data_IF_904854411960
#
_entry.id   IF_904854411960
#
_cell.length_a   1.000
_cell.length_b   1.000
_cell.length_c   1.000
_cell.angle_alpha   90.00
_cell.angle_beta   90.00
_cell.angle_gamma   90.00
#
_symmetry.space_group_name_H-M   'P 1'
#
loop_
_entity.id
_entity.type
_entity.pdbx_description
1 polymer ?
#
# COMPACT_ATOMS: atom_id res chain seq x y z
N UNK A 1 -31.58 -59.35 -13.17
CA UNK A 1 -30.03 -59.00 -12.05
C UNK A 1 -28.94 -58.16 -12.78
N UNK A 2 -28.56 -59.04 -14.23
CA UNK A 2 -27.42 -58.24 -14.79
C UNK A 2 -27.40 -56.96 -15.09
N UNK A 3 -28.53 -56.07 -15.77
CA UNK A 3 -28.36 -55.11 -16.17
C UNK A 3 -28.09 -54.45 -15.36
N UNK A 4 -28.72 -54.38 -13.99
CA UNK A 4 -28.31 -53.56 -12.53
C UNK A 4 -26.65 -53.64 -11.88
N UNK A 5 -26.42 -54.60 -12.10
CA UNK A 5 -24.44 -54.69 -12.19
C UNK A 5 -24.03 -53.98 -12.93
N UNK A 6 -24.48 -54.12 -14.43
CA UNK A 6 -23.53 -53.49 -15.22
C UNK A 6 -23.66 -51.70 -15.36
N UNK A 7 -25.24 -51.44 -14.31
CA UNK A 7 -25.57 -49.64 -14.68
C UNK A 7 -24.75 -49.71 -12.96
N UNK A 8 -24.47 -50.43 -12.23
CA UNK A 8 -24.47 -49.75 -10.76
C UNK A 8 -22.24 -49.95 -11.19
N UNK A 9 -21.75 -50.84 -11.86
CA UNK A 9 -20.37 -50.76 -12.32
C UNK A 9 -19.91 -49.29 -13.35
N UNK A 10 -20.86 -49.55 -14.38
CA UNK A 10 -20.60 -47.94 -14.99
C UNK A 10 -20.67 -46.13 -13.98
N UNK A 11 -21.93 -46.34 -12.65
CA UNK A 11 -21.81 -45.32 -12.11
C UNK A 11 -20.52 -44.90 -11.31
N UNK A 12 -20.00 -46.28 -10.84
CA UNK A 12 -18.57 -46.05 -10.03
C UNK A 12 -17.12 -45.35 -10.88
N UNK A 13 -17.49 -45.41 -12.33
CA UNK A 13 -16.30 -44.82 -12.96
C UNK A 13 -16.44 -43.25 -13.20
N UNK A 14 -17.45 -43.01 -12.65
CA UNK A 14 -17.87 -41.42 -13.00
C UNK A 14 -17.32 -40.74 -11.88
N UNK A 15 -17.36 -41.26 -10.70
CA UNK A 15 -17.46 -40.65 -9.64
C UNK A 15 -15.90 -40.07 -9.35
N UNK A 16 -14.53 -40.61 -9.38
CA UNK A 16 -13.24 -40.47 -9.71
C UNK A 16 -12.37 -39.31 -10.20
N UNK A 17 -13.14 -38.44 -9.88
CA UNK A 17 -12.22 -36.96 -10.48
C UNK A 17 -12.61 -36.08 -9.77
N UNK A 18 -12.08 -35.86 -8.31
CA UNK A 18 -11.12 -34.78 -7.71
C UNK A 18 -10.18 -34.62 -7.37
N UNK A 19 -9.70 -33.77 -7.93
CA UNK A 19 -8.10 -33.42 -6.88
C UNK A 19 -8.20 -32.36 -6.80
N UNK A 20 -7.37 -32.03 -4.99
CA UNK A 20 -7.45 -30.97 -4.43
C UNK A 20 -6.24 -30.16 -4.87
N UNK A 21 -6.34 -28.84 -4.77
CA UNK A 21 -5.31 -28.31 -5.20
C UNK A 21 -4.09 -27.46 -3.53
N UNK A 22 -3.36 -27.57 -3.88
CA UNK A 22 -2.06 -27.13 -2.54
C UNK A 22 -2.20 -25.76 -2.93
N UNK A 23 -2.23 -24.73 -1.35
CA UNK A 23 -1.82 -23.57 -1.71
C UNK A 23 -0.28 -22.82 -1.58
N UNK A 24 0.56 -22.58 -1.77
CA UNK A 24 1.91 -22.03 -1.25
C UNK A 24 1.71 -20.53 -1.47
N UNK A 25 2.82 -20.20 -0.11
CA UNK A 25 2.14 -18.58 -0.07
C UNK A 25 3.54 -18.15 0.16
N UNK A 26 3.90 -17.02 -1.26
CA UNK A 26 5.53 -16.12 -1.33
C UNK A 26 5.42 -14.80 -0.32
N UNK A 27 6.75 -14.74 0.81
CA UNK A 27 6.58 -13.25 0.81
C UNK A 27 7.36 -12.46 0.17
N UNK A 28 7.09 -11.33 0.47
CA UNK A 28 7.37 -10.18 -0.13
C UNK A 28 8.03 -9.05 0.71
N UNK A 29 9.33 -8.48 0.73
CA UNK A 29 10.12 -7.75 1.10
C UNK A 29 9.57 -5.95 1.13
N UNK A 30 9.40 -5.44 1.77
CA UNK A 30 8.81 -3.95 1.43
C UNK A 30 9.93 -2.72 2.46
N UNK A 31 10.55 -1.93 1.82
CA UNK A 31 11.61 -0.96 1.78
C UNK A 31 10.51 0.04 2.01
N UNK A 32 10.27 1.04 3.76
CA UNK A 32 9.87 2.32 3.86
C UNK A 32 10.73 3.09 3.52
N UNK A 33 10.68 4.11 2.82
CA UNK A 33 11.95 5.12 2.34
C UNK A 33 11.22 6.20 2.75
N UNK A 34 11.93 6.62 4.27
CA UNK A 34 10.89 8.31 4.73
C UNK A 34 11.72 8.92 4.50
N UNK A 35 11.34 10.46 3.86
CA UNK A 35 12.01 11.35 3.74
C UNK A 35 11.83 12.62 4.29
N UNK A 36 12.88 13.13 5.58
CA UNK A 36 12.35 14.33 6.50
C UNK A 36 12.10 15.51 5.75
N UNK A 37 11.97 16.81 5.84
CA UNK A 37 12.18 17.94 5.36
C UNK A 37 12.24 19.00 6.87
N UNK A 38 13.30 19.91 6.75
CA UNK A 38 13.40 20.37 7.72
C UNK A 38 12.34 21.41 7.89
N UNK A 39 11.97 21.85 8.95
CA UNK A 39 11.23 22.93 9.06
C UNK A 39 11.79 24.26 9.92
N UNK A 40 11.99 25.63 9.50
CA UNK A 40 12.66 26.47 10.37
C UNK A 40 11.72 27.22 11.07
N UNK A 41 11.21 27.01 12.64
CA UNK A 41 10.47 28.13 13.39
C UNK A 41 11.00 29.45 13.46
N UNK A 42 10.85 30.60 12.30
CA UNK A 42 11.15 31.72 12.66
C UNK A 42 9.87 32.11 13.60
N UNK A 43 10.84 33.42 14.72
CA UNK A 43 9.96 34.59 15.15
C UNK A 43 8.41 34.46 14.50
N UNK A 44 7.46 34.71 15.75
CA UNK A 44 6.76 35.24 14.92
C UNK A 44 6.23 36.45 14.40
N UNK A 45 5.78 36.26 13.22
CA UNK A 45 6.00 36.86 12.07
C UNK A 45 5.63 38.82 12.52
N UNK A 46 4.62 38.81 13.13
CA UNK A 46 3.89 39.86 13.50
C UNK A 46 4.62 40.68 14.85
N UNK A 47 5.56 40.52 14.96
CA UNK A 47 6.32 41.16 16.11
C UNK A 47 7.33 42.51 16.05
N UNK A 48 7.70 42.96 17.05
CA UNK A 48 8.39 44.25 16.52
C UNK A 48 8.82 44.89 18.92
N UNK A 49 10.13 44.51 18.92
CA UNK A 49 10.67 45.12 20.04
C UNK A 49 11.30 46.51 19.88
N UNK A 50 10.80 47.45 20.72
CA UNK A 50 11.17 48.96 20.67
C UNK A 50 11.86 49.39 22.10
N UNK A 51 12.98 49.57 22.02
CA UNK A 51 13.90 50.66 23.04
C UNK A 51 13.96 51.99 23.21
N UNK A 52 13.54 52.50 23.70
CA UNK A 52 13.44 53.87 23.80
C UNK A 52 14.37 54.37 24.95
N UNK A 53 14.94 55.57 24.47
CA UNK A 53 15.74 56.51 25.86
C UNK A 53 15.12 57.82 25.82
N UNK A 54 14.09 58.16 26.63
CA UNK A 54 13.26 59.34 26.80
C UNK A 54 14.41 60.04 27.95
N UNK A 55 14.48 61.31 28.02
CA UNK A 55 15.61 62.22 28.97
C UNK A 55 14.10 63.73 29.16
N UNK A 56 14.40 64.23 30.20
CA UNK A 56 14.04 65.84 30.04
C UNK A 56 14.94 66.58 29.97
N UNK A 57 14.80 67.33 28.92
CA UNK A 57 15.88 68.79 28.89
C UNK A 57 15.24 69.92 29.88
N UNK A 58 15.91 71.07 30.46
CA UNK A 58 16.09 71.99 31.44
C UNK A 58 14.86 72.35 31.44
N UNK A 59 13.84 72.53 30.39
CA UNK A 59 12.20 72.98 30.14
C UNK A 59 11.45 72.02 30.63
N UNK A 60 11.83 71.01 31.24
CA UNK A 60 10.46 69.92 31.53
C UNK A 60 10.38 69.54 30.39
N UNK A 61 11.00 69.22 28.85
CA UNK A 61 10.13 68.70 27.53
C UNK A 61 10.67 67.15 27.45
N UNK A 62 10.17 66.31 27.41
CA UNK A 62 10.76 65.07 27.21
C UNK A 62 10.94 65.14 25.48
N UNK A 63 12.20 64.33 25.88
CA UNK A 63 13.24 64.53 24.35
C UNK A 63 13.46 62.88 24.41
N UNK A 64 13.83 62.55 23.31
CA UNK A 64 14.52 61.14 22.40
C UNK A 64 15.71 61.03 22.12
N UNK A 65 16.32 60.26 23.15
CA UNK A 65 18.42 60.56 23.46
C UNK A 65 18.24 59.07 22.45
N UNK A 66 17.87 58.23 22.67
CA UNK A 66 18.23 57.46 21.67
C UNK A 66 17.09 56.20 21.15
N UNK A 67 17.41 55.32 20.16
CA UNK A 67 15.89 54.39 19.74
C UNK A 67 16.85 53.76 19.36
N UNK A 68 16.31 52.18 19.64
CA UNK A 68 16.78 50.57 19.33
C UNK A 68 15.67 49.72 18.69
N UNK A 69 15.53 49.61 17.64
CA UNK A 69 14.61 49.10 16.57
C UNK A 69 14.36 47.66 16.08
N UNK A 70 14.14 46.08 16.92
CA UNK A 70 14.12 45.01 15.94
C UNK A 70 12.69 44.87 15.60
N UNK A 71 12.56 44.74 14.35
CA UNK A 71 11.08 44.07 13.93
C UNK A 71 11.20 43.10 12.74
N UNK A 72 10.20 41.80 13.01
CA UNK A 72 10.23 40.54 11.91
C UNK A 72 10.39 40.93 10.43
N UNK A 73 10.51 40.81 9.24
CA UNK A 73 10.39 41.19 8.04
C UNK A 73 9.06 41.37 7.63
N UNK A 74 8.36 42.30 6.72
CA UNK A 74 7.58 42.76 6.61
C UNK A 74 6.73 43.34 7.74
N UNK A 75 7.11 43.84 8.63
CA UNK A 75 6.61 44.84 9.62
C UNK A 75 6.81 46.39 9.45
N UNK A 76 6.47 47.42 8.75
CA UNK A 76 7.00 49.24 8.86
C UNK A 76 6.61 49.58 10.13
N UNK A 77 6.93 50.44 10.81
CA UNK A 77 6.94 51.10 11.99
C UNK A 77 6.96 52.90 11.88
N UNK A 78 6.09 53.73 12.11
CA UNK A 78 6.11 54.79 12.51
C UNK A 78 6.35 55.26 14.17
N UNK A 79 7.30 56.40 13.99
CA UNK A 79 7.65 56.72 15.64
C UNK A 79 7.23 58.34 15.52
N UNK A 80 6.64 58.78 16.41
CA UNK A 80 6.27 60.46 17.17
C UNK A 80 5.82 60.68 18.25
N UNK A 81 7.31 61.52 18.84
CA UNK A 81 7.43 62.27 20.06
C UNK A 81 6.88 63.52 20.05
N UNK A 82 5.33 63.80 20.25
CA UNK A 82 5.25 65.22 20.62
C UNK A 82 4.77 65.58 21.60
N UNK A 83 4.92 67.11 22.48
CA UNK A 83 4.91 67.23 23.79
C UNK A 83 4.69 65.97 25.31
N UNK A 84 5.47 65.34 25.16
CA UNK A 84 5.71 64.29 25.89
C UNK A 84 4.53 62.98 25.79
N UNK A 85 3.72 62.55 24.30
CA UNK A 85 3.30 61.65 24.09
C UNK A 85 4.09 60.88 23.16
N UNK A 86 4.52 59.74 23.48
CA UNK A 86 5.40 58.98 22.49
C UNK A 86 3.87 58.16 21.67
N UNK A 87 3.79 58.53 20.12
CA UNK A 87 3.19 56.94 19.42
C UNK A 87 4.34 56.63 18.66
N UNK A 88 3.76 55.20 18.81
CA UNK A 88 4.34 53.77 18.01
C UNK A 88 3.11 53.42 17.15
N UNK A 89 3.44 53.24 16.02
CA UNK A 89 2.29 52.64 15.07
C UNK A 89 3.19 51.58 14.60
N UNK A 90 2.58 50.01 14.19
CA UNK A 90 3.09 49.47 13.32
C UNK A 90 1.89 48.79 12.65
N UNK A 91 2.68 48.27 11.14
CA UNK A 91 2.15 48.31 9.79
C UNK A 91 2.49 46.91 9.93
N UNK A 92 1.64 46.08 9.38
CA UNK A 92 1.95 44.60 8.82
C UNK A 92 1.54 44.54 7.47
N UNK A 93 2.51 44.80 6.36
CA UNK A 93 1.79 43.86 4.98
C UNK A 93 1.93 42.50 5.00
N UNK A 94 1.01 41.96 5.37
CA UNK A 94 0.22 40.37 5.28
C UNK A 94 0.94 40.09 3.59
N UNK A 95 1.99 39.26 3.87
CA UNK A 95 2.84 38.62 2.76
C UNK A 95 2.52 37.25 3.00
N UNK A 96 1.08 36.84 1.80
CA UNK A 96 1.06 35.29 2.27
C UNK A 96 2.32 34.42 1.65
N UNK A 97 2.41 34.05 2.66
CA UNK A 97 3.37 32.56 2.59
C UNK A 97 2.71 31.34 1.93
N UNK A 98 3.16 31.34 0.49
CA UNK A 98 2.62 29.90 -0.28
C UNK A 98 3.07 28.71 0.64
N UNK A 99 2.76 28.25 1.64
CA UNK A 99 2.77 26.74 2.34
C UNK A 99 2.21 26.08 1.08
N UNK A 100 3.33 25.31 0.09
CA UNK A 100 2.90 24.38 -0.68
C UNK A 100 2.89 23.21 0.36
N UNK A 101 1.33 22.14 0.53
CA UNK A 101 1.21 21.70 1.10
C UNK A 101 1.19 20.31 0.00
N UNK A 102 2.60 18.99 0.18
CA UNK A 102 2.39 18.04 -0.02
C UNK A 102 1.57 17.00 0.55
N UNK A 103 0.38 16.60 0.04
CA UNK A 103 -0.29 15.69 0.32
C UNK A 103 0.88 13.76 0.18
N UNK A 104 0.38 13.22 1.54
CA UNK A 104 1.54 12.03 1.03
C UNK A 104 -0.02 11.08 0.96
N UNK A 105 0.41 10.64 -0.72
CA UNK A 105 -0.65 9.46 -1.12
C UNK A 105 0.25 7.99 -0.18
N UNK A 106 -0.49 7.79 0.59
CA UNK A 106 0.28 6.28 1.35
C UNK A 106 -0.33 4.96 0.37
N UNK A 107 0.50 4.53 -1.00
CA UNK A 107 0.08 3.80 -1.69
C UNK A 107 0.38 2.29 -0.74
N UNK A 108 -0.79 1.48 -0.41
CA UNK A 108 -0.83 0.62 0.38
C UNK A 108 -1.11 -1.18 -0.61
N UNK A 109 0.14 -1.47 -1.24
CA UNK A 109 -0.10 -2.68 -2.30
C UNK A 109 -0.63 -3.83 -1.16
N UNK A 110 -1.83 -3.61 -1.34
CA UNK A 110 -2.30 -5.56 -0.67
C UNK A 110 -1.97 -6.51 -1.69
N UNK A 111 -1.08 -7.37 -0.77
CA UNK A 111 -0.38 -9.00 -1.34
C UNK A 111 -2.04 -9.27 -1.92
N UNK A 112 -1.90 -9.55 -3.41
CA UNK A 112 -3.34 -10.39 -3.57
C UNK A 112 -2.42 -11.90 -3.92
N UNK A 113 -3.05 -12.82 -3.34
CA UNK A 113 -2.06 -14.05 -3.26
C UNK A 113 -2.53 -14.97 -4.38
N UNK A 114 -2.16 -14.67 -5.17
CA UNK A 114 -2.34 -15.46 -7.32
C UNK A 114 -2.04 -17.04 -6.91
N UNK A 115 -3.05 -17.98 -7.01
CA UNK A 115 -2.81 -19.14 -6.79
C UNK A 115 -2.04 -19.35 -7.85
N UNK A 116 -0.79 -19.73 -8.11
CA UNK A 116 -0.77 -20.53 -9.49
C UNK A 116 -0.14 -21.62 -9.36
N UNK A 117 -1.07 -22.46 -10.20
CA UNK A 117 -0.92 -24.11 -9.97
C UNK A 117 0.24 -24.58 -10.41
N UNK A 118 1.21 -25.09 -9.61
CA UNK A 118 2.33 -25.31 -10.16
C UNK A 118 1.73 -26.92 -10.24
N UNK A 119 1.67 -27.17 -11.50
CA UNK A 119 1.07 -28.60 -12.02
C UNK A 119 2.41 -29.54 -11.75
N UNK A 120 2.55 -30.40 -10.49
CA UNK A 120 3.42 -31.50 -10.70
C UNK A 120 2.54 -32.56 -11.45
N UNK A 121 3.35 -32.77 -12.82
CA UNK A 121 2.81 -33.79 -13.72
C UNK A 121 3.43 -35.31 -13.02
N UNK A 122 3.36 -35.72 -11.90
CA UNK A 122 3.38 -36.90 -11.06
C UNK A 122 2.41 -37.24 -10.94
N UNK A 123 1.86 -38.48 -11.67
CA UNK A 123 0.67 -39.41 -11.49
C UNK A 123 0.69 -39.62 -10.12
N UNK A 124 0.03 -39.92 -9.31
CA UNK A 124 -0.24 -40.65 -8.14
C UNK A 124 -0.22 -41.87 -7.84
N UNK A 125 0.53 -42.34 -7.07
CA UNK A 125 0.70 -43.96 -6.85
C UNK A 125 -0.56 -44.72 -7.37
N UNK A 126 -1.81 -44.14 -6.81
CA UNK A 126 -3.18 -44.69 -7.03
C UNK A 126 -3.46 -44.87 -8.48
N UNK A 127 -3.24 -43.62 -9.40
CA UNK A 127 -3.79 -43.41 -10.76
C UNK A 127 -3.01 -44.27 -11.63
N UNK A 128 -1.69 -44.50 -11.27
CA UNK A 128 -0.40 -45.50 -11.73
C UNK A 128 -0.77 -47.33 -11.78
N UNK A 129 -1.66 -47.52 -10.52
CA UNK A 129 -2.28 -48.84 -10.34
C UNK A 129 -3.52 -48.80 -10.89
N UNK A 130 -4.13 -48.27 -11.11
CA UNK A 130 -5.99 -48.07 -11.86
C UNK A 130 -5.37 -48.21 -13.20
N UNK A 131 -4.32 -46.91 -13.84
CA UNK A 131 -4.21 -47.01 -15.34
C UNK A 131 -3.64 -48.53 -15.57
N UNK A 132 -2.53 -48.87 -14.92
CA UNK A 132 -2.27 -50.34 -14.89
C UNK A 132 -3.32 -51.47 -15.43
N UNK A 133 -4.19 -51.55 -14.05
CA UNK A 133 -5.42 -52.26 -14.06
C UNK A 133 -6.18 -52.33 -15.18
N UNK A 134 -6.30 -51.19 -15.91
CA UNK A 134 -7.27 -50.93 -16.79
C UNK A 134 -6.31 -51.51 -18.13
N UNK A 135 -4.98 -51.48 -18.07
CA UNK A 135 -4.26 -51.98 -19.43
C UNK A 135 -4.80 -53.55 -19.55
N UNK A 136 -4.48 -53.99 -18.73
CA UNK A 136 -4.47 -55.40 -18.24
C UNK A 136 -6.08 -56.05 -18.55
N UNK A 137 -6.93 -55.93 -17.77
CA UNK A 137 -8.59 -55.71 -18.30
C UNK A 137 -8.67 -56.01 -19.89
N UNK A 138 -8.27 -54.73 -20.40
CA UNK A 138 -8.44 -54.56 -21.90
C UNK A 138 -7.85 -55.77 -22.85
N UNK A 139 -6.78 -55.61 -22.12
CA UNK A 139 -6.22 -57.26 -22.97
C UNK A 139 -6.56 -58.41 -23.19
N UNK A 140 -7.08 -58.51 -21.82
CA UNK A 140 -7.97 -59.71 -21.12
C UNK A 140 -9.43 -59.66 -22.32
N UNK A 141 -9.89 -58.54 -22.23
CA UNK A 141 -11.06 -58.84 -23.37
C UNK A 141 -10.87 -58.93 -24.90
N UNK A 142 -9.86 -58.39 -25.42
CA UNK A 142 -9.25 -58.48 -26.43
C UNK A 142 -9.15 -59.98 -27.17
N UNK A 143 -8.89 -60.85 -26.08
CA UNK A 143 -8.24 -61.61 -26.21
C UNK A 143 -9.60 -62.94 -26.32
N UNK A 144 -10.31 -62.63 -25.47
CA UNK A 144 -11.63 -63.18 -25.49
C UNK A 144 -12.80 -63.09 -25.95
N UNK A 145 -12.78 -61.77 -26.88
CA UNK A 145 -12.89 -61.16 -28.42
C UNK A 145 -12.40 -62.34 -29.56
N UNK A 146 -11.27 -62.09 -29.68
CA UNK A 146 -10.39 -63.22 -30.68
C UNK A 146 -10.71 -64.54 -30.37
N UNK A 147 -10.80 -64.96 -29.69
CA UNK A 147 -10.99 -66.69 -29.36
C UNK A 147 -12.59 -66.93 -29.59
N UNK A 148 -13.45 -65.87 -28.86
CA UNK A 148 -14.83 -66.29 -29.71
C UNK A 148 -15.07 -66.09 -31.36
N UNK A 149 -14.28 -65.45 -32.04
CA UNK A 149 -14.62 -65.36 -33.04
C UNK A 149 -13.78 -65.88 -33.96
N UNK A 150 -12.71 -66.71 -33.50
CA UNK A 150 -11.94 -67.83 -34.49
C UNK A 150 -12.87 -69.02 -33.72
N UNK A 151 -13.63 -69.10 -33.06
CA UNK A 151 -14.26 -70.52 -32.44
C UNK A 151 -15.92 -70.44 -33.68
N UNK A 152 -15.99 -69.11 -33.64
CA UNK A 152 -17.54 -68.70 -34.63
C UNK A 152 -16.71 -68.60 -36.24
N UNK A 153 -15.78 -68.88 -36.54
CA UNK A 153 -15.71 -69.02 -37.60
C UNK A 153 -14.95 -70.52 -38.21
N UNK A 154 -14.76 -71.05 -36.97
CA UNK A 154 -14.82 -73.05 -36.91
C UNK A 154 -15.46 -73.68 -37.20
N UNK A 155 -16.88 -73.14 -36.91
CA UNK A 155 -18.02 -73.75 -37.02
C UNK A 155 -19.02 -73.64 -38.52
#
# INVERSE_FOLDING_TARGET
MKKILFLFTLSVLFISCKSKQPLTVVPIHTETRVIERLVEVQIPPDSAWLTAYLECDSTNKVILRGLNERKSPGVFSDLKLKNGIFNYRLKTQPNPVQVEMKDSLVYKEIPITVEVPKVEYRQTGWQKFTSKVGTITLILLLLIGVWKLIKLKLK
#
